data_IF_367690529818
#
_entry.id   IF_367690529818
#
_cell.length_a   1.000
_cell.length_b   1.000
_cell.length_c   1.000
_cell.angle_alpha   90.00
_cell.angle_beta   90.00
_cell.angle_gamma   90.00
#
_symmetry.space_group_name_H-M   'P 1'
#
loop_
_entity.id
_entity.type
_entity.pdbx_description
1 polymer ?
#
# COMPACT_ATOMS: atom_id res chain seq x y z
N UNK A 1 53.64 56.81 13.78
CA UNK A 1 52.83 55.50 13.53
C UNK A 1 51.53 54.96 14.00
N UNK A 2 50.30 55.43 13.70
CA UNK A 2 49.24 54.91 14.22
C UNK A 2 48.69 53.49 14.65
N UNK A 3 48.53 53.50 15.63
CA UNK A 3 48.34 51.48 15.64
C UNK A 3 46.62 51.80 16.24
N UNK A 4 45.68 51.55 15.56
CA UNK A 4 43.97 51.68 15.67
C UNK A 4 44.02 50.77 16.89
N UNK A 5 43.50 51.14 17.90
CA UNK A 5 42.69 50.18 18.72
C UNK A 5 41.15 49.71 18.66
N UNK A 6 40.93 49.33 18.12
CA UNK A 6 39.27 48.24 17.44
C UNK A 6 38.61 47.46 18.55
N UNK A 7 37.91 48.12 19.22
CA UNK A 7 36.98 47.79 20.41
C UNK A 7 35.85 46.68 19.24
N UNK A 8 35.84 45.81 19.37
CA UNK A 8 34.88 45.20 18.75
C UNK A 8 33.67 44.54 20.19
N UNK A 9 32.76 44.93 20.50
CA UNK A 9 31.78 44.40 21.37
C UNK A 9 30.60 43.28 20.94
N UNK A 10 30.90 42.01 22.03
CA UNK A 10 30.34 40.73 21.57
C UNK A 10 28.66 41.17 21.18
N UNK A 11 28.35 40.12 20.53
CA UNK A 11 26.93 39.89 19.97
C UNK A 11 26.92 38.35 20.02
N UNK A 12 26.50 37.51 21.43
CA UNK A 12 26.21 36.23 21.56
C UNK A 12 24.68 36.44 20.73
N UNK A 13 24.15 35.56 19.97
CA UNK A 13 23.12 35.49 19.67
C UNK A 13 22.26 34.15 19.55
N UNK A 14 22.25 34.08 20.95
CA UNK A 14 21.51 32.21 21.38
C UNK A 14 19.72 32.97 21.30
N UNK A 15 19.24 32.22 20.29
CA UNK A 15 18.02 32.19 20.02
C UNK A 15 17.53 31.11 19.24
N UNK A 16 16.46 30.09 19.65
CA UNK A 16 15.97 30.03 21.50
C UNK A 16 15.16 28.62 20.80
N UNK A 17 15.70 27.86 21.76
CA UNK A 17 14.77 26.36 22.30
C UNK A 17 13.61 26.84 22.70
N UNK A 18 12.29 26.88 22.71
CA UNK A 18 10.96 26.77 23.33
C UNK A 18 10.63 25.73 23.16
N UNK A 19 11.05 24.95 24.43
CA UNK A 19 10.56 23.85 25.11
C UNK A 19 9.85 24.60 26.26
N UNK A 20 8.54 24.75 26.53
CA UNK A 20 7.96 25.49 27.77
C UNK A 20 8.12 24.81 29.09
N UNK A 21 9.27 25.16 29.73
CA UNK A 21 9.48 24.94 31.40
C UNK A 21 8.64 24.98 32.02
N UNK A 22 7.41 25.08 31.78
CA UNK A 22 6.37 24.30 32.95
C UNK A 22 5.48 22.95 32.18
N UNK A 23 5.49 21.89 32.80
CA UNK A 23 4.97 21.08 32.54
C UNK A 23 3.59 21.00 32.39
N UNK A 24 3.20 20.82 31.21
CA UNK A 24 1.23 20.83 30.74
C UNK A 24 1.24 19.30 31.05
N UNK A 25 0.03 18.91 32.30
CA UNK A 25 -0.28 17.70 32.36
C UNK A 25 1.24 16.96 32.87
N UNK A 26 1.02 16.17 33.95
CA UNK A 26 1.89 14.60 33.94
C UNK A 26 0.95 13.28 33.67
N UNK A 27 1.26 12.62 33.16
CA UNK A 27 0.31 11.46 32.57
C UNK A 27 1.40 10.28 33.35
N UNK A 28 0.73 9.21 34.00
CA UNK A 28 1.12 8.31 35.01
C UNK A 28 0.17 7.19 34.63
N UNK A 29 1.02 5.43 34.27
CA UNK A 29 -0.12 4.70 34.47
C UNK A 29 0.90 3.69 35.69
N UNK A 30 0.02 2.72 36.06
CA UNK A 30 0.55 1.45 36.59
C UNK A 30 1.76 0.38 35.89
N UNK A 31 1.60 0.34 35.03
CA UNK A 31 2.19 -0.29 33.93
C UNK A 31 3.87 -0.12 34.02
N UNK A 32 4.76 -0.84 34.48
CA UNK A 32 6.08 -1.07 34.30
C UNK A 32 7.00 -0.60 32.63
N UNK A 33 6.20 -0.65 32.10
CA UNK A 33 6.92 -0.44 30.70
C UNK A 33 6.13 0.67 30.28
N UNK A 34 5.52 1.74 31.05
CA UNK A 34 4.60 2.96 30.41
C UNK A 34 5.76 4.13 30.27
N UNK A 35 5.72 4.87 28.60
CA UNK A 35 6.52 5.69 28.56
C UNK A 35 7.32 5.70 27.52
N UNK A 36 7.87 4.33 27.44
CA UNK A 36 8.94 4.39 26.43
C UNK A 36 8.73 4.64 24.89
N UNK A 37 7.57 4.39 24.85
CA UNK A 37 7.02 4.78 23.03
C UNK A 37 5.31 5.85 23.10
N UNK A 38 5.41 6.78 22.69
CA UNK A 38 4.13 7.58 22.79
C UNK A 38 4.04 7.91 21.57
N UNK A 39 2.69 7.92 20.78
CA UNK A 39 2.26 8.34 19.62
C UNK A 39 1.46 9.18 20.04
N UNK A 40 1.65 10.83 19.01
CA UNK A 40 1.08 11.77 19.29
C UNK A 40 -0.04 12.17 18.15
N UNK A 41 -1.59 12.34 18.17
CA UNK A 41 -2.13 12.67 17.09
C UNK A 41 -2.59 14.40 17.96
N UNK A 42 -3.22 14.98 16.67
CA UNK A 42 -4.09 16.58 17.02
C UNK A 42 -4.89 16.52 18.63
N UNK A 43 -5.28 15.48 18.84
CA UNK A 43 -6.84 15.31 19.52
C UNK A 43 -6.17 15.02 20.75
N UNK A 44 -4.86 14.17 21.34
CA UNK A 44 -4.24 13.37 22.17
C UNK A 44 -3.18 12.91 21.92
N UNK A 45 -2.55 12.11 22.92
CA UNK A 45 -1.55 10.94 22.85
C UNK A 45 -1.70 9.52 23.87
N UNK A 46 -1.16 8.77 23.09
CA UNK A 46 -1.38 7.38 23.42
C UNK A 46 -0.17 6.66 23.36
N UNK A 47 -0.30 5.85 24.60
CA UNK A 47 1.00 5.33 24.93
C UNK A 47 0.71 3.21 25.50
N UNK A 48 0.87 2.41 24.54
CA UNK A 48 0.59 1.38 24.79
C UNK A 48 1.27 0.95 25.74
N UNK A 49 0.27 -0.17 26.32
CA UNK A 49 1.09 -1.03 28.26
C UNK A 49 0.83 -2.02 27.92
N UNK A 50 2.35 -2.39 27.55
CA UNK A 50 3.00 -3.66 26.68
C UNK A 50 2.61 -4.80 28.00
N UNK A 51 2.57 -4.82 29.11
CA UNK A 51 2.07 -5.48 30.18
C UNK A 51 0.85 -6.06 29.99
N UNK A 52 -0.35 -4.92 29.86
CA UNK A 52 -1.82 -5.33 29.86
C UNK A 52 -2.27 -5.94 28.46
N UNK A 53 -1.46 -5.45 27.75
CA UNK A 53 -2.47 -5.30 26.15
C UNK A 53 -2.93 -4.25 25.39
N UNK A 54 -3.43 -3.61 26.67
CA UNK A 54 -3.92 -2.17 26.66
C UNK A 54 -3.17 -1.05 25.60
N UNK A 55 -4.00 0.15 25.97
CA UNK A 55 -4.00 1.79 25.29
C UNK A 55 -4.21 2.59 26.26
N UNK A 56 -3.24 3.34 26.52
CA UNK A 56 -3.20 4.66 27.87
C UNK A 56 -3.10 5.90 26.35
N UNK A 57 -4.63 6.66 27.16
CA UNK A 57 -4.88 7.74 26.28
C UNK A 57 -5.10 8.73 27.26
N UNK A 58 -4.60 9.93 26.86
CA UNK A 58 -4.95 11.22 27.37
C UNK A 58 -5.37 12.09 26.54
N UNK A 59 -7.36 13.24 26.34
CA UNK A 59 -7.38 14.03 25.64
C UNK A 59 -7.03 14.76 26.08
N UNK A 60 -7.11 16.12 25.42
CA UNK A 60 -7.48 17.52 25.31
C UNK A 60 -8.79 17.87 25.92
N UNK A 61 -8.75 19.42 26.17
CA UNK A 61 -9.79 20.01 26.69
C UNK A 61 -11.39 20.03 26.08
N UNK A 62 -11.87 18.92 25.43
CA UNK A 62 -13.21 18.33 24.63
C UNK A 62 -14.03 17.07 25.01
N UNK A 63 -13.54 16.78 26.21
CA UNK A 63 -14.17 15.60 26.71
C UNK A 63 -15.64 15.12 26.34
N UNK A 64 -16.48 16.03 26.15
CA UNK A 64 -17.93 16.49 26.55
C UNK A 64 -19.15 15.63 25.20
N UNK A 65 -18.20 15.81 24.06
CA UNK A 65 -19.47 15.16 23.07
C UNK A 65 -19.18 13.52 22.26
N UNK A 66 -18.08 13.07 22.80
CA UNK A 66 -17.72 11.93 22.45
C UNK A 66 -18.36 10.58 23.71
N UNK A 67 -18.32 11.26 24.95
CA UNK A 67 -19.59 10.36 26.12
C UNK A 67 -20.87 9.89 26.07
N UNK A 68 -21.31 11.24 25.11
CA UNK A 68 -22.33 11.14 24.91
C UNK A 68 -23.04 9.78 23.95
N UNK A 69 -22.50 9.91 22.70
CA UNK A 69 -22.74 9.26 22.03
C UNK A 69 -22.48 7.26 22.00
N UNK A 70 -21.03 6.88 23.06
CA UNK A 70 -20.65 5.44 23.41
C UNK A 70 -22.05 4.95 24.67
N UNK A 71 -22.81 6.34 25.37
CA UNK A 71 -23.70 5.96 26.00
C UNK A 71 -25.24 5.62 25.68
N UNK A 72 -25.02 6.43 24.10
CA UNK A 72 -26.15 6.20 23.67
C UNK A 72 -26.81 5.04 22.99
N UNK A 73 -25.01 4.17 22.53
CA UNK A 73 -25.13 3.04 21.69
C UNK A 73 -25.43 1.82 23.01
N UNK A 74 -25.14 2.35 24.11
CA UNK A 74 -24.88 1.37 25.02
C UNK A 74 -26.77 0.95 25.60
N UNK A 75 -27.58 1.61 25.82
CA UNK A 75 -28.69 1.98 26.03
C UNK A 75 -29.44 1.38 25.14
N UNK A 76 -29.25 1.10 24.38
CA UNK A 76 -30.24 0.76 23.24
C UNK A 76 -30.13 -1.26 23.18
N UNK A 77 -29.35 -1.09 23.47
CA UNK A 77 -29.10 -3.10 23.76
C UNK A 77 -29.56 -3.60 25.38
N UNK A 78 -30.00 -2.40 25.88
CA UNK A 78 -30.82 -3.25 27.25
C UNK A 78 -32.13 -2.75 27.57
N UNK A 79 -32.87 -3.29 26.92
CA UNK A 79 -34.55 -3.40 26.58
C UNK A 79 -35.09 -4.75 26.31
N UNK A 80 -35.37 -5.34 27.61
CA UNK A 80 -36.26 -7.03 27.46
C UNK A 80 -36.10 -7.76 28.50
N UNK A 81 -36.88 -7.00 29.15
CA UNK A 81 -37.45 -7.03 30.97
C UNK A 81 -38.85 -8.39 30.39
N UNK A 82 -38.56 -9.71 31.01
CA UNK A 82 -39.57 -10.82 31.17
C UNK A 82 -39.19 -11.19 32.57
N UNK A 83 -40.02 -11.32 33.67
CA UNK A 83 -40.01 -12.07 34.67
C UNK A 83 -40.06 -13.49 34.65
N UNK A 84 -39.93 -14.49 35.62
CA UNK A 84 -40.73 -15.38 36.21
C UNK A 84 -40.25 -15.66 37.33
N UNK A 85 -40.64 -16.13 38.24
CA UNK A 85 -40.22 -16.79 39.52
C UNK A 85 -39.77 -18.34 39.80
N UNK A 86 -38.45 -18.18 40.69
CA UNK A 86 -37.76 -19.68 40.78
C UNK A 86 -38.72 -20.41 42.26
N UNK A 87 -38.99 -21.69 42.10
CA UNK A 87 -39.18 -22.68 42.33
C UNK A 87 -38.43 -24.06 42.28
N UNK A 88 -37.25 -24.84 42.87
CA UNK A 88 -37.05 -26.36 42.56
C UNK A 88 -37.43 -27.74 43.46
N UNK A 89 -37.47 -28.70 43.74
CA UNK A 89 -36.47 -29.82 42.73
C UNK A 89 -37.38 -30.77 42.40
N UNK A 90 -36.68 -31.77 42.19
CA UNK A 90 -35.47 -32.61 41.81
C UNK A 90 -35.39 -33.77 40.57
N UNK A 91 -34.13 -33.13 40.49
CA UNK A 91 -33.23 -34.67 39.50
C UNK A 91 -34.09 -35.70 38.94
N UNK A 92 -34.44 -36.19 37.42
CA UNK A 92 -33.88 -37.13 37.19
C UNK A 92 -33.37 -37.38 35.68
N UNK A 93 -32.76 -38.57 35.38
CA UNK A 93 -31.42 -38.58 34.40
C UNK A 93 -31.91 -38.97 32.98
N UNK A 94 -31.43 -38.06 32.08
CA UNK A 94 -30.94 -38.43 30.58
C UNK A 94 -32.31 -38.84 29.52
N UNK A 95 -31.90 -38.54 28.54
CA UNK A 95 -30.97 -38.73 27.69
C UNK A 95 -30.47 -37.67 26.10
N UNK A 96 -29.68 -37.71 25.27
CA UNK A 96 -29.26 -36.68 24.24
C UNK A 96 -29.90 -35.65 23.69
N UNK A 97 -29.05 -34.50 24.01
CA UNK A 97 -29.09 -33.27 23.41
C UNK A 97 -27.90 -33.59 22.49
N UNK A 98 -28.22 -33.49 21.39
CA UNK A 98 -27.55 -33.12 19.85
C UNK A 98 -26.55 -32.05 20.22
N UNK A 99 -25.34 -31.89 20.41
CA UNK A 99 -23.85 -30.92 20.50
C UNK A 99 -24.68 -30.08 19.10
N UNK A 100 -24.98 -28.84 19.68
CA UNK A 100 -24.84 -28.03 18.28
C UNK A 100 -23.88 -27.36 18.33
N UNK A 101 -22.53 -27.70 16.86
CA UNK A 101 -21.39 -26.98 17.27
C UNK A 101 -21.84 -25.15 16.65
N UNK A 102 -20.43 -24.71 17.61
CA UNK A 102 -20.77 -23.23 17.86
C UNK A 102 -20.66 -23.43 16.24
N UNK A 103 -20.90 -22.93 15.11
CA UNK A 103 -20.85 -22.67 13.90
C UNK A 103 -20.07 -21.33 13.95
N UNK A 104 -18.46 -21.52 13.49
CA UNK A 104 -18.20 -20.37 13.63
C UNK A 104 -18.31 -19.71 12.25
N UNK A 105 -19.16 -18.70 12.22
CA UNK A 105 -19.73 -17.49 11.67
C UNK A 105 -18.59 -16.18 11.69
N UNK A 106 -17.27 -16.97 12.15
CA UNK A 106 -15.93 -15.92 11.76
C UNK A 106 -15.96 -16.34 10.60
N UNK A 107 -16.91 -15.40 9.64
CA UNK A 107 -16.59 -14.65 8.29
C UNK A 107 -15.22 -13.81 8.97
N UNK A 108 -14.20 -14.35 8.53
CA UNK A 108 -12.86 -14.08 8.45
C UNK A 108 -13.09 -12.88 7.14
N UNK A 109 -13.17 -11.94 7.02
CA UNK A 109 -13.16 -10.94 6.29
C UNK A 109 -11.49 -11.07 6.19
N UNK A 110 -11.32 -11.68 5.44
CA UNK A 110 -9.86 -11.49 4.68
C UNK A 110 -9.60 -10.32 4.56
N UNK A 111 -8.90 -9.77 5.09
CA UNK A 111 -8.45 -8.27 4.70
C UNK A 111 -8.24 -8.13 3.47
N UNK A 112 -9.26 -7.56 2.54
CA UNK A 112 -9.18 -7.36 1.02
C UNK A 112 -8.09 -6.50 1.09
N UNK A 113 -6.86 -7.45 -0.20
CA UNK A 113 -5.44 -6.75 -0.33
C UNK A 113 -5.57 -5.96 -1.51
N UNK A 114 -4.23 -5.31 -1.82
CA UNK A 114 -4.11 -5.01 -3.19
C UNK A 114 -2.68 -5.62 -3.76
N UNK A 115 -2.61 -6.28 -4.65
CA UNK A 115 -1.85 -6.83 -5.28
C UNK A 115 -0.85 -5.42 -6.73
N UNK A 116 0.03 -5.30 -6.39
CA UNK A 116 0.81 -4.52 -7.49
C UNK A 116 1.76 -4.93 -8.44
N UNK A 117 1.76 -5.22 -10.06
CA UNK A 117 2.37 -5.91 -10.32
C UNK A 117 3.37 -4.92 -11.53
N UNK A 118 4.51 -4.97 -11.34
CA UNK A 118 5.47 -3.84 -12.05
C UNK A 118 6.27 -4.46 -13.41
N UNK A 119 5.92 -3.99 -14.66
CA UNK A 119 6.36 -5.09 -15.45
C UNK A 119 7.18 -3.59 -16.32
N UNK A 120 8.95 -4.34 -16.06
CA UNK A 120 9.38 -2.89 -16.35
C UNK A 120 10.43 -4.11 -17.39
N UNK A 121 10.21 -2.80 -18.83
CA UNK A 121 11.43 -2.73 -19.81
C UNK A 121 12.43 -3.29 -18.98
N UNK A 122 13.33 -4.19 -19.44
CA UNK A 122 14.77 -4.41 -19.22
C UNK A 122 15.52 -4.82 -20.79
N UNK A 123 14.70 -4.22 -22.03
CA UNK A 123 15.56 -4.82 -23.79
C UNK A 123 16.47 -3.80 -24.12
N UNK A 124 17.09 -3.91 -24.67
CA UNK A 124 18.70 -3.33 -25.37
C UNK A 124 18.19 -1.97 -25.93
N UNK A 125 17.44 -1.73 -25.95
CA UNK A 125 17.16 -0.03 -25.99
C UNK A 125 17.28 0.90 -24.92
N UNK A 126 17.37 0.31 -23.70
CA UNK A 126 17.48 0.99 -22.86
C UNK A 126 18.74 1.36 -21.75
N UNK A 127 19.17 2.57 -21.96
CA UNK A 127 20.64 2.97 -21.19
C UNK A 127 20.72 2.44 -20.27
N UNK A 128 21.90 2.17 -19.53
CA UNK A 128 22.39 1.50 -17.47
C UNK A 128 21.74 2.59 -17.12
N UNK A 129 22.03 3.82 -17.11
CA UNK A 129 21.63 4.81 -16.48
C UNK A 129 19.63 4.60 -15.86
N UNK A 130 18.93 4.78 -17.71
CA UNK A 130 17.75 4.75 -17.64
C UNK A 130 17.00 3.95 -17.10
N UNK A 131 17.65 2.22 -17.32
CA UNK A 131 17.31 1.58 -16.25
C UNK A 131 17.09 1.75 -14.59
N UNK A 132 18.45 2.17 -14.47
CA UNK A 132 18.64 2.78 -12.63
C UNK A 132 17.88 3.81 -12.10
N UNK A 133 17.53 4.59 -13.17
CA UNK A 133 16.28 5.36 -13.25
C UNK A 133 14.98 4.77 -13.09
N UNK A 134 14.42 4.00 -13.87
CA UNK A 134 13.59 2.84 -13.77
C UNK A 134 13.43 2.47 -12.38
N UNK A 135 14.40 1.64 -12.13
CA UNK A 135 14.23 0.97 -10.79
C UNK A 135 14.05 1.70 -9.62
N UNK A 136 14.60 2.93 -9.89
CA UNK A 136 14.48 3.99 -8.67
C UNK A 136 12.83 4.66 -8.46
N UNK A 137 12.75 4.91 -9.28
CA UNK A 137 11.27 5.05 -9.86
C UNK A 137 9.75 3.93 -8.96
N UNK A 138 10.00 2.78 -9.85
CA UNK A 138 9.33 1.85 -8.52
C UNK A 138 9.83 1.47 -7.28
N UNK A 139 11.63 1.39 -7.16
CA UNK A 139 11.91 1.76 -5.63
C UNK A 139 10.87 2.56 -4.65
N UNK A 140 10.98 4.07 -5.25
CA UNK A 140 10.17 4.99 -4.72
C UNK A 140 8.25 4.82 -4.39
N UNK A 141 7.71 4.37 -5.52
CA UNK A 141 6.59 4.00 -5.74
C UNK A 141 6.52 3.01 -4.14
N UNK A 142 6.87 1.90 -4.41
CA UNK A 142 6.76 0.72 -3.33
C UNK A 142 6.96 1.15 -1.94
N UNK A 143 7.83 2.59 -2.07
CA UNK A 143 8.53 2.89 -0.23
C UNK A 143 7.30 3.55 0.40
N UNK A 144 6.89 4.77 -0.73
CA UNK A 144 5.32 5.85 -0.75
C UNK A 144 4.21 5.03 0.13
N UNK A 145 3.75 4.58 -1.15
CA UNK A 145 2.74 3.34 -1.25
C UNK A 145 2.43 2.55 -0.03
N UNK A 146 3.78 2.06 0.51
CA UNK A 146 3.67 1.24 1.68
C UNK A 146 3.57 2.03 3.20
N UNK A 147 3.68 3.55 2.80
CA UNK A 147 3.17 4.33 4.28
C UNK A 147 1.95 4.53 4.62
N UNK A 148 0.54 4.13 3.53
CA UNK A 148 -0.26 4.51 3.70
C UNK A 148 -1.32 3.17 3.38
N UNK A 149 -0.97 2.17 2.41
CA UNK A 149 -1.58 0.58 2.27
C UNK A 149 -0.63 -0.17 2.38
N UNK A 150 -0.75 -0.58 3.52
CA UNK A 150 -0.26 -1.85 4.41
C UNK A 150 -0.53 -2.80 4.06
N UNK A 151 -1.81 -3.27 3.25
CA UNK A 151 -2.41 -4.60 3.05
C UNK A 151 -1.51 -4.59 1.16
N UNK A 152 -1.12 -3.36 0.67
CA UNK A 152 -0.80 -3.29 -0.40
C UNK A 152 0.89 -4.72 -0.88
N UNK A 153 0.56 -5.40 -1.94
CA UNK A 153 2.00 -6.50 -2.20
C UNK A 153 1.95 -6.35 -3.68
N UNK A 154 3.91 -6.06 -3.48
CA UNK A 154 3.99 -5.66 -5.14
C UNK A 154 5.16 -6.91 -5.70
N UNK A 155 4.95 -7.15 -6.84
CA UNK A 155 5.81 -8.17 -7.21
C UNK A 155 6.60 -7.15 -8.55
N UNK A 156 7.67 -7.47 -9.23
CA UNK A 156 8.20 -7.14 -10.12
C UNK A 156 8.83 -8.00 -11.47
N UNK A 157 8.10 -7.77 -12.79
CA UNK A 157 8.44 -8.73 -13.38
C UNK A 157 9.31 -7.98 -14.71
N UNK A 158 10.07 -8.18 -14.60
CA UNK A 158 11.17 -8.17 -16.12
C UNK A 158 11.20 -8.61 -17.17
N UNK A 159 11.00 -7.86 -18.41
CA UNK A 159 11.11 -8.85 -19.43
C UNK A 159 12.34 -8.08 -20.77
N UNK A 160 12.54 -8.88 -21.52
CA UNK A 160 13.87 -8.68 -22.53
C UNK A 160 14.24 -9.70 -23.33
N UNK A 161 15.14 -10.58 -23.14
CA UNK A 161 15.78 -11.76 -23.72
C UNK A 161 14.67 -12.78 -23.29
N UNK A 162 14.56 -12.77 -21.90
CA UNK A 162 13.93 -13.48 -21.07
C UNK A 162 12.64 -13.20 -20.40
N UNK A 163 11.44 -13.52 -19.38
CA UNK A 163 10.76 -12.48 -18.88
C UNK A 163 11.59 -13.27 -17.27
N UNK A 164 11.49 -12.62 -16.41
CA UNK A 164 11.50 -12.85 -15.23
C UNK A 164 11.13 -12.29 -14.01
N UNK A 165 10.90 -13.30 -12.57
CA UNK A 165 10.20 -12.45 -12.01
C UNK A 165 11.43 -11.42 -10.66
N UNK A 166 11.32 -10.71 -10.63
CA UNK A 166 12.34 -10.26 -10.06
C UNK A 166 12.13 -9.97 -8.45
N UNK A 167 10.82 -9.53 -8.14
CA UNK A 167 9.98 -9.65 -6.93
C UNK A 167 8.74 -10.77 -7.08
N UNK A 168 8.73 -11.30 -5.89
CA UNK A 168 7.24 -12.11 -5.85
C UNK A 168 6.36 -11.39 -5.02
N UNK A 169 5.06 -11.64 -4.70
CA UNK A 169 4.44 -11.27 -3.75
C UNK A 169 4.22 -11.69 -2.71
N UNK A 170 4.86 -12.82 -2.32
CA UNK A 170 5.36 -13.93 -1.00
C UNK A 170 6.79 -13.22 -0.68
N UNK A 171 7.61 -11.81 -1.13
CA UNK A 171 8.85 -11.42 -0.80
C UNK A 171 8.26 -9.89 0.25
N UNK A 172 7.48 -9.94 0.47
CA UNK A 172 6.46 -8.34 0.87
C UNK A 172 6.35 -7.83 2.16
N UNK A 173 6.49 -9.84 3.24
CA UNK A 173 6.30 -9.25 4.57
C UNK A 173 7.69 -8.97 5.25
N UNK A 174 9.11 -8.63 4.03
CA UNK A 174 10.38 -7.92 4.54
C UNK A 174 10.67 -7.07 3.47
N UNK A 175 9.93 -5.97 4.15
CA UNK A 175 9.62 -4.84 2.93
C UNK A 175 10.94 -4.11 2.97
N UNK A 176 12.01 -4.27 3.70
CA UNK A 176 13.35 -3.19 3.54
C UNK A 176 14.18 -4.57 2.86
N UNK A 177 13.88 -5.74 2.76
CA UNK A 177 14.69 -6.81 1.83
C UNK A 177 14.22 -6.67 0.22
N UNK A 178 12.79 -6.85 0.29
CA UNK A 178 12.04 -6.00 -0.79
C UNK A 178 12.36 -4.77 -1.94
N UNK A 179 12.63 -3.97 -1.15
CA UNK A 179 12.80 -2.39 -1.66
C UNK A 179 14.69 -2.87 -2.31
N UNK A 180 15.35 -3.52 -1.54
CA UNK A 180 16.87 -3.77 -1.63
C UNK A 180 16.85 -4.67 -2.83
N UNK A 181 15.85 -5.54 -2.86
CA UNK A 181 16.06 -6.86 -3.98
C UNK A 181 15.58 -5.77 -5.48
N UNK A 182 14.92 -5.02 -5.25
CA UNK A 182 13.80 -4.28 -7.21
C UNK A 182 15.22 -3.50 -6.81
N UNK A 183 16.14 -2.41 -5.99
CA UNK A 183 17.54 -1.60 -6.48
C UNK A 183 18.32 -2.38 -6.91
N UNK A 184 18.86 -3.73 -6.91
CA UNK A 184 19.63 -4.55 -7.30
C UNK A 184 19.31 -5.27 -8.52
N UNK A 185 17.86 -5.10 -9.35
CA UNK A 185 17.65 -5.72 -9.90
C UNK A 185 19.14 -5.30 -11.37
N UNK A 186 18.83 -6.42 -12.13
CA UNK A 186 20.22 -6.30 -13.40
C UNK A 186 19.57 -6.32 -14.48
N UNK A 187 19.77 -5.43 -15.87
CA UNK A 187 19.00 -5.31 -16.35
C UNK A 187 18.93 -6.84 -17.60
N UNK A 188 18.21 -7.23 -18.22
CA UNK A 188 18.38 -8.22 -19.07
C UNK A 188 18.62 -8.22 -20.55
N UNK A 189 18.48 -7.14 -21.09
CA UNK A 189 18.50 -6.82 -22.56
C UNK A 189 17.95 -7.38 -23.69
N UNK A 190 18.28 -7.24 -24.63
CA UNK A 190 17.03 -7.87 -26.49
C UNK A 190 16.02 -7.04 -26.31
N UNK A 191 15.05 -8.11 -26.32
CA UNK A 191 13.69 -7.72 -27.33
C UNK A 191 12.55 -7.38 -26.17
N UNK A 192 11.85 -6.47 -26.76
CA UNK A 192 10.19 -6.00 -26.19
C UNK A 192 9.52 -7.06 -26.30
N UNK A 193 9.38 -8.11 -25.10
CA UNK A 193 8.14 -8.89 -25.62
C UNK A 193 6.90 -8.50 -24.43
N UNK A 194 6.56 -7.39 -24.60
CA UNK A 194 5.52 -7.10 -23.81
C UNK A 194 4.00 -7.64 -23.39
N UNK A 195 3.64 -8.13 -24.64
CA UNK A 195 2.26 -8.93 -24.45
C UNK A 195 2.71 -10.24 -23.58
N UNK A 196 4.28 -10.92 -24.03
CA UNK A 196 4.73 -12.12 -22.99
C UNK A 196 4.89 -11.66 -21.51
N UNK A 197 5.02 -10.75 -21.22
CA UNK A 197 5.78 -10.01 -19.98
C UNK A 197 3.89 -9.98 -19.40
N UNK A 198 2.68 -9.31 -19.88
CA UNK A 198 1.66 -9.14 -19.44
C UNK A 198 0.66 -10.59 -19.12
N UNK A 199 0.78 -11.63 -20.21
CA UNK A 199 0.66 -12.96 -20.24
C UNK A 199 1.39 -13.84 -18.87
N UNK A 200 2.33 -13.87 -18.41
CA UNK A 200 3.13 -13.77 -17.60
C UNK A 200 2.44 -13.82 -16.48
N UNK A 201 2.09 -12.36 -15.83
CA UNK A 201 1.76 -11.47 -14.77
C UNK A 201 0.30 -12.24 -14.71
N UNK A 202 -0.28 -12.37 -15.58
CA UNK A 202 -1.34 -13.59 -15.19
C UNK A 202 -1.43 -14.73 -14.94
N UNK A 203 -0.72 -15.45 -15.40
CA UNK A 203 -0.05 -16.81 -15.24
C UNK A 203 0.83 -17.37 -14.32
N UNK A 204 1.56 -16.44 -13.65
CA UNK A 204 2.59 -16.63 -12.99
C UNK A 204 2.72 -15.89 -12.09
N UNK A 205 2.54 -14.64 -11.75
CA UNK A 205 2.17 -13.83 -10.46
C UNK A 205 0.53 -13.40 -10.03
N UNK A 206 -0.16 -13.53 -10.65
CA UNK A 206 -1.50 -13.09 -10.15
C UNK A 206 -2.26 -14.68 -9.94
N UNK A 207 -1.52 -15.40 -9.58
CA UNK A 207 -1.98 -17.25 -8.94
C UNK A 207 -1.71 -16.81 -7.53
N UNK A 208 -2.22 -18.19 -7.11
CA UNK A 208 -2.56 -18.64 -5.66
C UNK A 208 -0.90 -19.42 -5.36
N UNK A 209 -0.23 -19.97 -5.76
CA UNK A 209 0.91 -20.44 -6.09
C UNK A 209 1.92 -19.51 -5.57
N UNK A 210 1.85 -18.50 -6.17
CA UNK A 210 2.68 -17.06 -6.35
C UNK A 210 2.39 -15.88 -5.16
N UNK A 211 1.33 -16.09 -4.55
CA UNK A 211 0.83 -15.58 -3.31
C UNK A 211 0.10 -14.53 -3.60
N UNK A 212 -0.78 -14.88 -4.62
CA UNK A 212 -1.94 -13.86 -5.01
C UNK A 212 -3.21 -14.34 -4.45
N UNK A 213 -4.16 -13.24 -4.24
CA UNK A 213 -5.60 -13.83 -3.78
C UNK A 213 -6.54 -13.49 -4.68
N UNK A 214 -7.48 -14.48 -4.57
CA UNK A 214 -9.04 -14.05 -5.83
C UNK A 214 -9.43 -12.46 -5.51
N UNK A 215 -9.19 -12.54 -4.33
CA UNK A 215 -10.10 -11.45 -3.53
C UNK A 215 -9.87 -10.00 -3.37
N UNK A 216 -8.42 -10.13 -3.91
CA UNK A 216 -7.21 -8.84 -3.71
C UNK A 216 -7.70 -8.27 -5.13
N UNK A 217 -7.86 -6.97 -5.13
CA UNK A 217 -7.65 -5.87 -6.00
C UNK A 217 -6.51 -6.08 -6.87
N UNK A 218 -6.30 -6.07 -8.17
CA UNK A 218 -5.00 -6.37 -8.98
C UNK A 218 -4.76 -5.22 -9.99
N UNK A 219 -3.49 -4.30 -10.01
CA UNK A 219 -2.96 -3.31 -10.28
C UNK A 219 -1.73 -3.96 -11.42
N UNK A 220 -1.79 -3.71 -12.27
CA UNK A 220 -0.37 -3.65 -13.58
C UNK A 220 0.11 -2.01 -13.83
N UNK A 221 1.20 -2.23 -13.36
CA UNK A 221 1.83 -0.77 -14.20
C UNK A 221 3.04 -1.68 -14.70
N UNK A 222 2.91 -1.12 -16.40
CA UNK A 222 4.10 -1.52 -16.96
C UNK A 222 4.93 -0.29 -17.54
N UNK A 223 6.22 -0.52 -17.65
CA UNK A 223 7.33 0.51 -17.81
C UNK A 223 7.37 0.28 -19.23
N UNK A 224 7.79 0.92 -20.12
CA UNK A 224 8.44 0.71 -21.65
C UNK A 224 8.91 2.04 -22.06
N UNK A 225 10.19 1.87 -22.91
CA UNK A 225 10.59 2.58 -24.13
C UNK A 225 10.72 2.17 -25.27
N UNK A 226 10.06 1.63 -25.57
CA UNK A 226 10.33 0.92 -26.79
C UNK A 226 8.72 0.32 -27.48
N UNK A 227 8.32 0.34 -28.77
CA UNK A 227 7.48 -0.29 -29.41
C UNK A 227 7.40 -2.30 -28.76
N UNK A 228 6.37 -2.78 -28.86
CA UNK A 228 6.28 -4.36 -29.16
C UNK A 228 7.55 -4.59 -30.51
N UNK A 229 7.84 -5.28 -30.12
CA UNK A 229 8.87 -6.39 -31.14
C UNK A 229 9.49 -7.54 -30.79
N UNK A 230 9.31 -8.56 -31.89
CA UNK A 230 9.36 -9.91 -32.16
C UNK A 230 8.55 -11.24 -30.65
N UNK A 231 7.97 -10.08 -29.95
CA UNK A 231 7.12 -11.04 -29.22
C UNK A 231 5.94 -12.05 -29.86
N UNK A 232 6.13 -13.47 -29.36
CA UNK A 232 5.71 -14.71 -29.85
C UNK A 232 4.06 -14.67 -29.73
N UNK A 233 3.09 -13.31 -28.51
CA UNK A 233 2.04 -13.31 -28.23
C UNK A 233 1.76 -12.06 -28.73
N UNK A 234 0.30 -12.01 -29.36
CA UNK A 234 -0.50 -10.92 -29.59
C UNK A 234 -0.78 -9.91 -28.41
N UNK A 235 -1.16 -8.45 -28.19
CA UNK A 235 -1.54 -7.95 -27.62
C UNK A 235 -2.70 -8.43 -26.81
N UNK A 236 -3.80 -8.48 -28.04
CA UNK A 236 -5.36 -8.86 -28.19
C UNK A 236 -5.58 -9.66 -27.77
N UNK A 237 -4.42 -11.11 -27.70
CA UNK A 237 -4.92 -12.13 -27.26
C UNK A 237 -5.11 -12.22 -25.54
N UNK A 238 -4.17 -11.74 -25.41
CA UNK A 238 -3.76 -11.46 -23.49
C UNK A 238 -4.69 -10.37 -22.81
N UNK A 239 -4.73 -9.30 -23.84
CA UNK A 239 -5.85 -8.38 -23.12
C UNK A 239 -7.25 -8.80 -23.05
N UNK A 240 -7.70 -9.60 -24.22
CA UNK A 240 -9.15 -10.67 -23.88
C UNK A 240 -9.20 -12.02 -23.13
N UNK A 241 -8.23 -12.45 -22.37
CA UNK A 241 -7.82 -13.41 -21.65
C UNK A 241 -8.74 -13.45 -19.80
N UNK A 242 -9.43 -14.00 -19.80
CA UNK A 242 -10.72 -13.81 -18.18
C UNK A 242 -9.97 -13.62 -17.47
N UNK A 243 -8.38 -13.78 -16.80
CA UNK A 243 -7.85 -13.72 -15.60
C UNK A 243 -7.17 -12.36 -15.96
N UNK A 244 -7.49 -10.85 -16.76
CA UNK A 244 -7.36 -9.62 -17.56
C UNK A 244 -8.43 -8.84 -16.87
N UNK A 245 -10.00 -9.52 -16.70
CA UNK A 245 -10.44 -8.69 -15.82
C UNK A 245 -10.58 -8.54 -14.84
N UNK A 246 -10.91 -6.85 -14.56
CA UNK A 246 -11.10 -6.81 -13.40
C UNK A 246 -9.43 -6.19 -13.10
N UNK A 247 -8.42 -6.51 -13.86
CA UNK A 247 -6.93 -5.85 -13.37
C UNK A 247 -7.06 -4.26 -13.86
N UNK A 248 -7.08 -3.25 -12.75
CA UNK A 248 -6.67 -2.17 -13.54
C UNK A 248 -5.20 -1.83 -14.02
N UNK A 249 -5.15 -1.32 -15.36
CA UNK A 249 -3.76 -1.24 -15.90
C UNK A 249 -3.55 0.44 -15.84
N UNK A 250 -2.07 0.07 -15.94
CA UNK A 250 -1.50 1.97 -16.36
C UNK A 250 -0.02 1.49 -17.11
N UNK A 251 -0.03 2.77 -18.13
CA UNK A 251 1.10 2.38 -18.86
C UNK A 251 1.55 3.45 -19.26
N UNK A 252 2.93 3.15 -18.98
CA UNK A 252 4.33 4.35 -18.59
C UNK A 252 4.87 4.42 -19.72
N UNK A 253 5.09 5.15 -20.79
CA UNK A 253 5.37 5.24 -21.91
C UNK A 253 7.01 6.38 -21.87
N UNK A 254 8.22 6.01 -22.25
CA UNK A 254 9.15 6.70 -22.19
C UNK A 254 9.76 6.73 -23.60
N UNK A 255 9.95 8.17 -23.74
CA UNK A 255 10.92 8.74 -24.81
C UNK A 255 10.04 8.95 -26.02
N UNK A 256 10.83 8.93 -27.34
CA UNK A 256 10.59 9.35 -28.66
C UNK A 256 9.84 7.68 -28.84
N UNK A 257 10.65 7.01 -28.77
CA UNK A 257 10.29 5.52 -29.24
C UNK A 257 8.29 5.16 -29.33
N UNK A 258 8.18 5.93 -28.24
CA UNK A 258 6.96 5.27 -27.37
C UNK A 258 5.92 6.39 -27.96
N UNK A 259 6.41 7.82 -27.75
CA UNK A 259 5.82 9.35 -27.84
C UNK A 259 5.29 9.59 -29.32
N UNK A 260 6.13 9.31 -30.15
CA UNK A 260 6.34 9.61 -31.49
C UNK A 260 5.75 8.76 -32.54
N UNK A 261 5.98 7.26 -32.25
CA UNK A 261 4.93 6.40 -32.95
C UNK A 261 3.40 5.70 -32.64
N UNK A 262 2.94 6.09 -33.63
CA UNK A 262 1.48 6.25 -33.55
C UNK A 262 0.97 4.52 -33.34
N UNK A 263 1.49 3.12 -33.49
CA UNK A 263 1.31 2.57 -33.49
C UNK A 263 1.44 1.97 -31.81
N UNK A 264 3.09 2.24 -31.32
CA UNK A 264 3.32 2.22 -29.87
C UNK A 264 2.37 2.92 -28.64
N UNK A 265 1.40 4.28 -29.39
CA UNK A 265 0.99 5.24 -28.79
C UNK A 265 -0.73 3.92 -28.26
N UNK A 266 -0.76 3.52 -29.61
CA UNK A 266 -2.08 2.61 -29.95
C UNK A 266 -2.13 1.48 -28.94
N UNK A 267 -0.48 0.96 -28.97
CA UNK A 267 -0.21 -0.18 -28.01
C UNK A 267 -0.38 0.09 -26.59
N UNK A 268 0.52 1.11 -26.07
CA UNK A 268 -0.33 1.35 -24.41
C UNK A 268 -1.16 2.37 -24.29
N UNK A 269 -2.38 2.74 -25.19
CA UNK A 269 -3.32 3.10 -24.62
C UNK A 269 -4.17 1.91 -24.66
N UNK A 270 -4.41 0.97 -25.35
CA UNK A 270 -4.87 -0.29 -24.97
C UNK A 270 -4.54 -1.56 -24.25
N UNK A 271 -3.15 -1.12 -23.48
CA UNK A 271 -2.75 -1.63 -22.08
C UNK A 271 -3.04 -0.67 -21.13
N UNK A 272 -3.07 0.31 -21.01
CA UNK A 272 -3.74 1.22 -20.02
C UNK A 272 -5.12 0.95 -19.83
N UNK A 273 -6.03 0.28 -21.18
CA UNK A 273 -7.60 0.36 -20.90
C UNK A 273 -7.62 1.90 -21.22
N UNK A 274 -7.36 2.80 -21.86
CA UNK A 274 -7.92 4.34 -21.78
C UNK A 274 -6.61 5.26 -21.63
N UNK A 275 -6.85 6.45 -22.12
CA UNK A 275 -5.96 7.70 -21.69
C UNK A 275 -5.34 7.99 -21.01
N UNK A 276 -6.35 8.34 -20.06
CA UNK A 276 -6.53 8.59 -18.61
C UNK A 276 -5.52 7.50 -17.59
N UNK A 277 -4.89 6.41 -18.15
CA UNK A 277 -3.99 5.62 -17.56
C UNK A 277 -2.80 4.85 -18.10
N UNK A 278 -2.48 6.33 -19.15
CA UNK A 278 -1.49 6.29 -20.18
C UNK A 278 -0.60 7.64 -19.99
N UNK A 279 0.58 6.95 -18.80
CA UNK A 279 1.49 8.22 -18.70
C UNK A 279 2.62 8.19 -19.73
N UNK A 280 2.41 9.21 -20.33
CA UNK A 280 3.68 9.83 -21.29
C UNK A 280 4.62 10.81 -20.87
N UNK A 281 5.79 9.96 -20.36
CA UNK A 281 6.92 10.75 -20.05
C UNK A 281 8.49 10.79 -20.92
N UNK A 282 8.50 12.18 -21.53
CA UNK A 282 9.69 12.47 -22.65
C UNK A 282 10.84 11.34 -22.12
N UNK A 283 11.47 11.22 -20.98
CA UNK A 283 12.51 10.56 -20.62
C UNK A 283 12.65 10.25 -19.28
N UNK A 284 13.45 9.18 -18.82
CA UNK A 284 13.48 8.30 -17.56
C UNK A 284 13.95 9.69 -16.55
N UNK A 285 14.82 11.12 -17.03
CA UNK A 285 14.87 11.78 -15.91
C UNK A 285 13.54 12.44 -15.39
N UNK A 286 12.28 12.35 -16.13
CA UNK A 286 11.29 13.13 -15.92
C UNK A 286 10.28 12.34 -15.09
N UNK A 287 10.55 10.37 -14.55
CA UNK A 287 9.70 9.45 -14.06
C UNK A 287 9.16 10.45 -12.83
N UNK A 288 10.03 10.84 -12.28
CA UNK A 288 9.90 11.67 -10.68
C UNK A 288 8.84 12.60 -10.77
N UNK A 289 8.43 13.05 -11.65
CA UNK A 289 6.61 14.10 -12.02
C UNK A 289 6.00 13.51 -11.87
N UNK A 290 5.64 12.35 -12.19
CA UNK A 290 4.49 11.87 -12.20
C UNK A 290 4.57 10.40 -11.17
N UNK A 291 5.26 10.67 -10.17
CA UNK A 291 5.44 9.73 -8.67
C UNK A 291 4.08 10.26 -8.33
N UNK A 292 3.88 11.14 -7.67
CA UNK A 292 2.74 11.28 -6.75
C UNK A 292 1.42 10.80 -7.38
N UNK A 293 1.61 11.47 -8.73
CA UNK A 293 0.22 11.40 -9.42
C UNK A 293 -0.46 9.86 -9.57
N UNK A 294 0.77 8.85 -9.95
CA UNK A 294 0.64 7.63 -10.10
C UNK A 294 0.48 7.01 -8.61
N UNK A 295 0.97 7.29 -7.58
CA UNK A 295 0.74 7.03 -6.25
C UNK A 295 -0.50 7.44 -5.49
N UNK A 296 -1.14 8.07 -6.11
CA UNK A 296 -2.72 8.57 -5.64
C UNK A 296 -3.51 8.08 -6.31
N UNK A 297 -3.01 7.61 -7.66
CA UNK A 297 -4.10 6.75 -8.47
C UNK A 297 -4.13 5.55 -7.71
N UNK A 298 -2.82 5.05 -7.20
CA UNK A 298 -2.85 3.66 -6.92
C UNK A 298 -3.69 3.50 -5.91
N UNK A 299 -3.28 4.56 -4.51
CA UNK A 299 -4.15 3.99 -3.32
C UNK A 299 -5.73 4.59 -3.57
N UNK A 300 -5.94 5.36 -4.74
CA UNK A 300 -8.02 5.28 -4.85
C UNK A 300 -8.11 4.11 -5.53
N UNK A 301 -7.17 3.02 -6.41
CA UNK A 301 -7.60 2.47 -6.88
C UNK A 301 -7.76 1.14 -5.17
N UNK A 302 -6.86 1.12 -4.12
CA UNK A 302 -6.81 0.30 -3.43
C UNK A 302 -7.63 0.47 -2.29
N UNK A 303 -8.10 1.84 -1.66
CA UNK A 303 -9.11 2.42 -1.30
C UNK A 303 -10.63 1.54 -1.56
N UNK A 304 -11.27 1.20 -0.47
CA UNK A 304 -12.20 0.43 -0.21
C UNK A 304 -13.47 0.97 -0.60
N UNK A 305 -14.03 1.45 -1.63
CA UNK A 305 -15.67 2.02 -1.76
C UNK A 305 -16.04 1.32 -0.57
N UNK A 306 -16.70 1.90 0.95
CA UNK A 306 -17.52 1.39 1.41
C UNK A 306 -19.07 1.56 1.03
N UNK A 307 -19.17 2.57 -0.37
CA UNK A 307 -20.11 3.19 -0.97
C UNK A 307 -20.75 1.51 -1.45
N UNK A 308 -20.01 0.62 -1.67
CA UNK A 308 -20.87 -0.76 -2.35
C UNK A 308 -21.40 -1.76 -1.17
N UNK A 309 -21.23 -1.44 0.01
CA UNK A 309 -21.87 -1.87 1.26
C UNK A 309 -22.80 -1.42 2.25
N UNK A 310 -22.83 0.13 1.40
CA UNK A 310 -24.28 0.61 1.72
C UNK A 310 -25.62 0.32 0.84
N UNK A 311 -25.25 -0.25 -0.37
CA UNK A 311 -26.26 -0.60 -1.17
C UNK A 311 -26.46 -2.17 -1.40
N UNK A 312 -26.56 -2.71 -0.47
CA UNK A 312 -26.77 -4.54 -0.80
C UNK A 312 -27.54 -4.36 0.37
#
# INVERSE_FOLDING_TARGET
MFAAVLFIAGIHTAVGFNIFQKPESKFTNEDPLFGPITVHSKDGVFDPTPTSGGIASNWGEHKDQLLLQEQNAMKSNSNNNNKYQANQPPFHQDPVRKKRSPQNDAITNEDEGTEIAFVLDGSGSIEQEDFERAKEFIHNVMRNVWTTCLSCKFAVVQYGRDIRTELSLNENDERLKALHKVKNIKQIHAITKTASALYYVLTDIFVPQSGSKENNKKIIILLSDGQMAGDNRTLTEVLNMPQMKGIVRYAIGLGPEVLNKQRAILEMTEIAGGEERFLKVSNYGLLKNILSSLEESILRTAERRIRDLCNS
#
